data_IF_148723174713
#
_entry.id   IF_148723174713
#
_cell.length_a   1.000
_cell.length_b   1.000
_cell.length_c   1.000
_cell.angle_alpha   90.00
_cell.angle_beta   90.00
_cell.angle_gamma   90.00
#
_symmetry.space_group_name_H-M   'P 1'
#
loop_
_entity.id
_entity.type
_entity.pdbx_description
1 polymer ?
#
# COMPACT_ATOMS: atom_id res chain seq x y z
N UNK A 1 3.52 8.82 7.30
CA UNK A 1 3.15 8.31 6.75
C UNK A 1 3.89 7.62 6.35
N UNK A 2 4.10 6.00 6.17
CA UNK A 2 5.23 5.21 5.82
C UNK A 2 5.46 5.14 4.29
N UNK A 3 6.95 5.69 3.91
CA UNK A 3 7.36 5.24 2.68
C UNK A 3 8.37 4.19 2.54
N UNK A 4 8.29 2.92 1.62
CA UNK A 4 8.97 1.79 1.32
C UNK A 4 9.36 1.79 0.11
N UNK A 5 10.87 2.00 0.34
CA UNK A 5 11.41 1.62 -1.12
C UNK A 5 11.49 0.10 -1.22
N UNK A 6 11.07 -0.69 -2.63
CA UNK A 6 11.74 -1.83 -2.91
C UNK A 6 11.97 -1.90 -4.32
N UNK A 7 13.30 -2.65 -4.77
CA UNK A 7 14.10 -2.11 -6.19
C UNK A 7 14.21 -0.41 -6.40
N UNK A 8 13.81 -0.22 -7.24
CA UNK A 8 13.47 1.11 -8.04
C UNK A 8 11.71 1.79 -7.54
N UNK A 9 10.78 0.77 -6.92
CA UNK A 9 9.89 1.21 -6.70
C UNK A 9 9.21 1.68 -5.43
N UNK A 10 8.59 2.67 -5.23
CA UNK A 10 7.88 3.25 -3.84
C UNK A 10 6.72 2.76 -3.92
N UNK A 11 6.71 2.36 -2.63
CA UNK A 11 5.34 1.86 -2.10
C UNK A 11 4.96 2.85 -0.62
N UNK A 12 3.96 3.63 -1.00
CA UNK A 12 3.15 4.84 -0.13
C UNK A 12 2.11 4.11 0.62
N UNK A 13 2.09 3.69 1.84
CA UNK A 13 1.27 3.62 2.64
C UNK A 13 0.57 5.04 3.61
N UNK A 14 -0.64 5.56 3.25
CA UNK A 14 -0.94 6.57 3.72
C UNK A 14 -2.32 5.98 4.83
N UNK A 15 -2.47 6.56 5.99
CA UNK A 15 -3.85 6.47 6.86
C UNK A 15 -4.18 7.96 7.30
N UNK A 16 -5.31 8.52 7.20
CA UNK A 16 -5.51 9.73 7.45
C UNK A 16 -6.23 9.26 8.88
N UNK A 17 -6.92 10.58 9.57
CA UNK A 17 -7.10 10.82 10.95
C UNK A 17 -8.29 10.29 10.77
N UNK A 18 -9.30 10.55 9.73
CA UNK A 18 -10.50 10.10 9.86
C UNK A 18 -10.62 8.16 8.63
N UNK A 19 -9.34 7.92 9.42
CA UNK A 19 -10.05 6.08 9.41
C UNK A 19 -9.72 5.45 7.55
N UNK A 20 -9.22 6.58 6.75
CA UNK A 20 -9.13 6.21 5.31
C UNK A 20 -7.51 6.10 5.41
N UNK A 21 -7.57 4.70 4.51
CA UNK A 21 -6.25 4.00 4.38
C UNK A 21 -5.91 4.17 2.77
N UNK A 22 -5.18 4.15 1.93
CA UNK A 22 -4.60 3.85 0.70
C UNK A 22 -3.69 3.97 0.34
N UNK A 23 -3.34 2.89 -0.22
CA UNK A 23 -1.61 2.11 -0.75
C UNK A 23 -1.18 3.05 -1.80
N UNK A 24 -0.16 3.84 -2.28
CA UNK A 24 0.30 3.75 -3.19
C UNK A 24 1.46 3.19 -3.96
N UNK A 25 1.64 2.39 -5.19
CA UNK A 25 2.63 2.24 -5.87
C UNK A 25 3.42 2.97 -7.48
N UNK A 26 4.56 3.31 -6.82
CA UNK A 26 4.62 4.33 -8.07
C UNK A 26 3.86 5.92 -8.39
N UNK A 27 3.13 6.30 -7.19
CA UNK A 27 2.59 7.22 -6.92
C UNK A 27 0.97 6.86 -7.42
N UNK A 28 0.39 5.61 -7.86
CA UNK A 28 -0.36 5.30 -8.58
C UNK A 28 -1.37 4.48 -7.33
N UNK A 29 -2.22 5.09 -7.12
CA UNK A 29 -3.13 4.21 -5.86
C UNK A 29 -3.93 2.90 -6.60
N UNK A 30 -3.37 1.67 -5.85
CA UNK A 30 -3.56 0.12 -5.91
C UNK A 30 -4.78 0.02 -5.43
N UNK A 31 -4.31 0.40 -3.96
CA UNK A 31 -6.02 -0.18 -3.10
C UNK A 31 -6.35 1.31 -2.18
N UNK A 32 -7.59 1.61 -1.79
CA UNK A 32 -7.98 2.85 -1.06
C UNK A 32 -8.83 1.88 -0.32
N UNK A 33 -9.43 2.11 0.70
CA UNK A 33 -10.95 2.26 1.74
C UNK A 33 -10.49 2.57 3.34
N UNK A 34 -11.44 2.36 3.75
CA UNK A 34 -11.86 2.81 4.81
C UNK A 34 -11.38 1.66 6.33
N UNK A 35 -10.61 1.50 7.22
CA UNK A 35 -10.67 0.75 8.50
C UNK A 35 -10.27 1.68 9.46
N UNK A 36 -10.87 1.75 10.79
CA UNK A 36 -10.21 2.33 12.00
C UNK A 36 -9.27 1.83 12.48
N UNK A 37 -9.06 -0.09 12.34
CA UNK A 37 -8.17 -0.90 13.34
C UNK A 37 -6.95 -1.37 12.38
N UNK A 38 -7.17 -0.80 11.21
CA UNK A 38 -5.96 -1.18 10.49
C UNK A 38 -6.68 -2.40 9.73
N UNK A 39 -6.06 -2.23 8.45
CA UNK A 39 -6.48 -3.54 7.11
C UNK A 39 -5.30 -4.10 6.52
N UNK A 40 -5.27 -5.02 6.31
CA UNK A 40 -4.46 -5.97 5.25
C UNK A 40 -4.81 -5.32 3.46
N UNK A 41 -3.85 -5.27 3.19
CA UNK A 41 -4.47 -5.32 1.31
C UNK A 41 -3.29 -5.73 0.35
N UNK A 42 -3.63 -6.62 -0.11
CA UNK A 42 -3.12 -7.20 -1.28
C UNK A 42 -3.20 -6.61 -2.59
N UNK A 43 -2.16 -6.42 -3.49
CA UNK A 43 -2.18 -5.87 -4.84
C UNK A 43 -0.88 -7.01 -5.83
N UNK A 44 -1.25 -6.92 -6.92
CA UNK A 44 -0.33 -7.38 -7.69
C UNK A 44 0.25 -6.49 -8.43
N UNK A 45 1.62 -6.61 -9.04
CA UNK A 45 2.42 -5.84 -10.58
C UNK A 45 2.81 -6.55 -11.40
N UNK A 46 3.40 -5.98 -12.53
CA UNK A 46 4.07 -7.06 -13.20
C UNK A 46 5.44 -5.98 -13.25
N UNK A 47 6.45 -6.45 -12.75
CA UNK A 47 7.68 -6.31 -12.54
C UNK A 47 8.99 -7.38 -13.46
N UNK A 48 9.15 -6.49 -14.38
CA UNK A 48 10.31 -7.15 -15.27
C UNK A 48 9.99 -8.50 -16.11
N UNK A 49 8.24 -8.33 -16.48
CA UNK A 49 7.74 -9.68 -17.15
C UNK A 49 7.58 -10.64 -16.20
N UNK A 50 7.31 -10.01 -14.73
CA UNK A 50 7.12 -11.40 -13.72
C UNK A 50 5.97 -10.82 -12.98
N UNK A 51 5.10 -11.20 -12.08
CA UNK A 51 3.53 -10.86 -11.41
C UNK A 51 4.74 -11.00 -9.94
N UNK A 52 4.60 -9.89 -9.50
CA UNK A 52 4.62 -9.61 -8.09
C UNK A 52 3.48 -9.12 -7.50
N UNK A 53 3.68 -9.87 -5.73
CA UNK A 53 2.36 -9.47 -5.41
C UNK A 53 3.13 -8.97 -4.01
N UNK A 54 2.21 -7.90 -3.45
CA UNK A 54 2.71 -6.82 -2.76
C UNK A 54 1.71 -7.22 -1.29
N UNK A 55 2.01 -7.61 -0.22
CA UNK A 55 1.42 -7.32 1.16
C UNK A 55 1.65 -5.93 1.77
N UNK A 56 0.70 -4.95 2.56
CA UNK A 56 0.91 -3.95 3.04
C UNK A 56 -0.69 -4.03 4.01
N UNK A 57 0.04 -4.74 4.86
CA UNK A 57 -0.76 -4.16 6.63
C UNK A 57 -0.52 -2.62 7.42
N UNK A 58 -1.95 -2.45 7.70
CA UNK A 58 -1.78 -1.27 8.33
C UNK A 58 -2.22 -1.89 9.86
N UNK A 59 -1.30 -1.50 10.93
CA UNK A 59 -1.93 -1.31 12.41
C UNK A 59 -2.49 -0.46 12.67
N UNK A 60 -4.02 -0.71 13.59
CA UNK A 60 -3.76 0.48 14.31
C UNK A 60 -2.96 0.19 15.70
N UNK A 61 -2.24 1.44 16.04
CA UNK A 61 -1.29 2.01 17.29
C UNK A 61 -1.94 2.07 18.34
#
# INVERSE_FOLDING_TARGET
MPIVRVGKHTIEAINSIWGTESVKYDGEVKAKGYSFLGRSYLFTVEEDGQEVTYEVEFKAG
#
